data_IF_830535797450
#
_entry.id   IF_830535797450
#
_cell.length_a   1.000
_cell.length_b   1.000
_cell.length_c   1.000
_cell.angle_alpha   90.00
_cell.angle_beta   90.00
_cell.angle_gamma   90.00
#
_symmetry.space_group_name_H-M   'P 1'
#
loop_
_entity.id
_entity.type
_entity.pdbx_description
1 polymer ?
#
# COMPACT_ATOMS: atom_id res chain seq x y z
N UNK A 1 19.10 -35.03 57.95
CA UNK A 1 18.47 -35.56 57.25
C UNK A 1 17.17 -35.08 56.05
N UNK A 2 16.11 -35.62 57.01
CA UNK A 2 14.83 -35.23 56.75
C UNK A 2 14.64 -33.74 55.98
N UNK A 3 15.29 -32.91 56.66
CA UNK A 3 15.02 -31.39 56.20
C UNK A 3 16.02 -31.02 55.03
N UNK A 4 16.92 -31.77 54.53
CA UNK A 4 17.83 -31.79 53.03
C UNK A 4 16.69 -32.27 51.97
N UNK A 5 16.45 -33.70 51.90
CA UNK A 5 15.20 -34.27 51.34
C UNK A 5 13.96 -33.98 51.31
N UNK A 6 13.31 -32.61 52.46
CA UNK A 6 12.31 -31.52 51.67
C UNK A 6 12.71 -30.51 50.97
N UNK A 7 13.95 -29.77 51.30
CA UNK A 7 14.11 -28.57 50.51
C UNK A 7 14.50 -29.46 48.95
N UNK A 8 15.10 -30.22 49.14
CA UNK A 8 15.25 -31.19 47.68
C UNK A 8 14.19 -31.06 46.71
N UNK A 9 13.34 -31.78 47.11
CA UNK A 9 11.94 -32.10 46.62
C UNK A 9 10.86 -30.86 46.35
N UNK A 10 11.45 -29.63 47.11
CA UNK A 10 10.60 -28.59 46.83
C UNK A 10 11.27 -28.11 45.64
N UNK A 11 12.79 -27.91 45.68
CA UNK A 11 13.12 -27.46 44.41
C UNK A 11 13.03 -27.65 43.43
N UNK A 12 12.33 -29.33 43.12
CA UNK A 12 12.64 -30.11 42.24
C UNK A 12 11.02 -29.89 41.37
N UNK A 13 10.04 -29.66 42.36
CA UNK A 13 8.70 -29.37 42.46
C UNK A 13 8.48 -27.73 41.84
N UNK A 14 9.29 -27.21 42.50
CA UNK A 14 9.78 -25.89 41.48
C UNK A 14 10.23 -25.26 40.69
N UNK A 15 11.03 -26.19 40.18
CA UNK A 15 11.15 -26.33 38.03
C UNK A 15 10.55 -27.34 37.85
N UNK A 16 9.72 -28.18 37.64
CA UNK A 16 8.63 -28.66 37.32
C UNK A 16 7.55 -27.71 37.12
N UNK A 17 6.92 -26.77 37.51
CA UNK A 17 6.10 -25.93 37.63
C UNK A 17 6.64 -24.98 36.29
N UNK A 18 7.95 -24.92 36.27
CA UNK A 18 8.23 -23.75 35.21
C UNK A 18 7.91 -24.73 33.88
N UNK A 19 8.45 -25.34 33.37
CA UNK A 19 7.83 -26.69 32.43
C UNK A 19 7.08 -26.82 31.71
N UNK A 20 5.99 -26.02 32.63
CA UNK A 20 4.22 -26.12 32.32
C UNK A 20 3.89 -25.06 31.56
N UNK A 21 4.50 -23.80 31.71
CA UNK A 21 4.30 -22.30 30.93
C UNK A 21 4.17 -22.82 28.76
N UNK A 22 2.88 -23.68 28.98
CA UNK A 22 2.72 -22.80 27.69
C UNK A 22 3.15 -21.98 26.92
N UNK A 23 4.01 -21.52 25.79
CA UNK A 23 4.29 -20.58 25.33
C UNK A 23 3.13 -19.85 24.48
N UNK A 24 2.25 -18.98 25.42
CA UNK A 24 1.77 -18.34 24.52
C UNK A 24 2.40 -17.51 24.32
N UNK A 25 2.51 -16.48 22.92
CA UNK A 25 3.72 -15.67 23.16
C UNK A 25 3.11 -14.62 23.56
N UNK A 26 3.88 -13.85 24.92
CA UNK A 26 2.78 -12.01 25.00
C UNK A 26 3.14 -11.54 24.06
N UNK A 27 2.00 -11.76 23.16
CA UNK A 27 1.72 -10.78 22.05
C UNK A 27 1.52 -8.96 22.96
N UNK A 28 2.47 -8.36 23.05
CA UNK A 28 2.80 -7.34 23.75
C UNK A 28 1.97 -6.42 22.52
N UNK A 29 1.01 -5.38 23.07
CA UNK A 29 -0.68 -4.93 22.41
C UNK A 29 -0.02 -3.80 21.72
N UNK A 30 0.88 -3.77 21.36
CA UNK A 30 1.59 -2.99 19.85
C UNK A 30 2.45 -3.75 18.78
N UNK A 31 1.92 -5.08 18.14
CA UNK A 31 2.11 -5.70 17.26
C UNK A 31 1.65 -5.66 16.12
N UNK A 32 1.87 -5.67 14.77
CA UNK A 32 1.13 -5.54 14.09
C UNK A 32 0.96 -7.02 13.17
N UNK A 33 0.32 -7.97 12.97
CA UNK A 33 0.00 -8.95 13.00
C UNK A 33 -0.51 -9.40 11.56
N UNK A 34 0.01 -9.97 10.50
CA UNK A 34 -0.39 -10.29 9.36
C UNK A 34 -0.53 -11.69 8.59
N UNK A 35 -2.09 -12.15 9.00
CA UNK A 35 -1.87 -13.83 8.57
C UNK A 35 -2.67 -13.86 7.46
N UNK A 36 -2.94 -15.08 6.74
CA UNK A 36 -3.57 -15.33 5.43
C UNK A 36 -2.73 -16.73 4.74
N UNK A 37 -3.72 -16.67 3.22
CA UNK A 37 -3.05 -17.50 2.41
C UNK A 37 -3.19 -17.19 1.03
N UNK A 38 -3.40 -18.02 0.10
CA UNK A 38 -2.94 -17.82 -1.24
C UNK A 38 -4.22 -18.78 -1.92
N UNK A 39 -4.96 -17.60 -2.59
CA UNK A 39 -6.21 -18.66 -3.51
C UNK A 39 -6.09 -18.32 -4.63
N UNK A 40 -5.09 -18.56 -5.70
CA UNK A 40 -4.62 -18.31 -6.70
C UNK A 40 -5.02 -19.16 -7.67
N UNK A 41 -6.16 -18.97 -9.02
CA UNK A 41 -6.32 -19.69 -9.81
C UNK A 41 -5.57 -20.12 -11.01
N UNK A 42 -4.55 -19.43 -10.91
CA UNK A 42 -3.25 -20.09 -11.70
C UNK A 42 -2.17 -20.87 -10.97
N UNK A 43 -2.33 -20.96 -9.32
CA UNK A 43 -1.67 -21.38 -8.62
C UNK A 43 -2.24 -22.90 -8.47
N UNK A 44 -3.53 -22.75 -8.49
CA UNK A 44 -4.21 -24.38 -8.45
C UNK A 44 -3.78 -25.40 -9.97
N UNK A 45 -3.41 -24.62 -10.55
CA UNK A 45 -2.85 -25.38 -11.76
C UNK A 45 -1.69 -26.33 -11.41
N UNK A 46 -0.75 -25.36 -10.25
CA UNK A 46 0.46 -26.12 -10.22
C UNK A 46 0.60 -26.52 -8.55
N UNK A 47 -0.24 -27.30 -8.33
CA UNK A 47 -0.96 -27.85 -6.96
C UNK A 47 0.21 -27.59 -5.68
N UNK A 48 1.60 -28.62 -6.05
CA UNK A 48 3.10 -28.36 -5.46
C UNK A 48 3.99 -27.41 -5.57
N UNK A 49 3.71 -26.21 -6.18
CA UNK A 49 4.10 -25.12 -6.60
C UNK A 49 4.44 -24.02 -5.19
N UNK A 50 5.33 -24.10 -4.99
CA UNK A 50 5.84 -22.94 -3.22
C UNK A 50 5.89 -21.63 -4.01
N UNK A 51 5.10 -20.48 -3.39
CA UNK A 51 5.65 -19.24 -3.72
C UNK A 51 5.99 -18.88 -2.58
N UNK A 52 7.23 -17.17 -2.66
CA UNK A 52 7.37 -16.64 -1.34
C UNK A 52 6.48 -15.35 -1.56
N UNK A 53 6.09 -15.62 -0.21
CA UNK A 53 5.21 -14.75 0.51
C UNK A 53 6.14 -13.31 0.53
N UNK A 54 6.05 -12.16 0.22
CA UNK A 54 6.93 -11.31 0.78
C UNK A 54 5.88 -9.63 1.39
N UNK A 55 6.50 -9.36 2.74
CA UNK A 55 5.81 -8.49 3.74
C UNK A 55 7.04 -7.58 3.79
N UNK A 56 7.08 -6.34 2.92
CA UNK A 56 7.93 -5.27 2.89
C UNK A 56 7.51 -4.42 3.59
N UNK A 57 8.00 -3.55 4.66
CA UNK A 57 7.44 -2.45 5.44
C UNK A 57 8.89 -1.46 5.38
N UNK A 58 7.93 -0.05 5.62
CA UNK A 58 8.99 1.27 5.24
C UNK A 58 8.47 1.69 6.24
N UNK A 59 9.32 2.80 7.05
CA UNK A 59 8.51 4.18 7.34
C UNK A 59 8.42 5.35 6.15
N UNK A 60 8.75 5.13 5.55
CA UNK A 60 8.26 6.27 4.32
C UNK A 60 7.46 5.61 2.87
N UNK A 61 6.30 6.22 2.80
CA UNK A 61 5.88 5.92 1.73
C UNK A 61 5.76 5.76 0.11
N UNK A 62 7.11 5.47 0.12
CA UNK A 62 7.44 5.44 -1.40
C UNK A 62 7.88 4.39 -1.78
N UNK A 63 7.41 4.23 -3.28
CA UNK A 63 7.06 2.70 -4.18
C UNK A 63 8.55 2.82 -4.76
N UNK A 64 9.34 3.33 -4.97
CA UNK A 64 10.24 3.68 -5.90
C UNK A 64 12.10 3.47 -5.15
N UNK A 65 11.84 4.13 -3.58
CA UNK A 65 13.15 3.84 -3.23
C UNK A 65 13.20 2.83 -2.27
N UNK A 66 13.36 1.55 -2.86
CA UNK A 66 13.30 0.23 -2.30
C UNK A 66 14.14 0.24 -1.20
N UNK A 67 15.35 1.02 -1.01
CA UNK A 67 16.47 0.73 0.11
C UNK A 67 16.51 0.71 1.51
N UNK A 68 14.67 1.31 1.84
CA UNK A 68 14.97 1.53 3.44
C UNK A 68 13.67 0.73 3.47
N UNK A 69 12.89 -0.74 3.04
CA UNK A 69 12.38 -1.50 3.51
C UNK A 69 12.63 -2.87 4.31
N UNK A 70 12.27 -2.92 5.19
CA UNK A 70 12.45 -4.27 5.92
C UNK A 70 11.52 -5.26 5.32
N UNK A 71 12.18 -6.53 5.08
CA UNK A 71 11.03 -7.57 3.81
C UNK A 71 11.39 -8.70 4.94
N UNK A 72 9.65 -8.99 5.12
CA UNK A 72 9.59 -10.30 5.90
C UNK A 72 9.00 -11.43 4.89
N UNK A 73 9.61 -12.75 4.83
CA UNK A 73 9.39 -13.19 3.78
C UNK A 73 9.15 -15.02 4.05
N UNK A 74 8.19 -15.52 3.72
CA UNK A 74 7.97 -17.27 4.19
C UNK A 74 7.74 -17.93 2.64
N UNK A 75 7.92 -19.24 2.34
CA UNK A 75 7.94 -19.68 1.51
C UNK A 75 6.12 -20.55 1.83
N UNK A 76 4.92 -20.35 1.34
CA UNK A 76 3.92 -21.29 0.98
C UNK A 76 3.58 -21.67 0.22
N UNK A 77 2.54 -22.51 -0.17
CA UNK A 77 1.76 -23.13 -1.01
C UNK A 77 0.57 -22.58 -1.38
N UNK A 78 -0.17 -22.98 -2.38
CA UNK A 78 -1.74 -22.61 -2.33
C UNK A 78 -2.71 -23.26 -1.13
N UNK A 79 -3.11 -22.05 -0.90
CA UNK A 79 -4.19 -22.18 0.66
C UNK A 79 -3.57 -22.66 1.60
N UNK A 80 -2.07 -22.95 1.72
CA UNK A 80 -1.59 -22.57 2.96
C UNK A 80 -1.37 -21.55 3.93
N UNK A 81 -1.58 -21.39 5.02
CA UNK A 81 -1.36 -20.37 5.91
C UNK A 81 0.22 -19.60 5.63
N UNK A 82 0.18 -18.15 5.79
CA UNK A 82 1.00 -17.97 6.75
C UNK A 82 1.04 -16.57 7.78
N UNK A 83 2.11 -16.12 8.35
CA UNK A 83 1.94 -15.56 9.70
C UNK A 83 3.13 -14.84 9.76
N UNK A 84 2.95 -13.33 9.37
CA UNK A 84 4.13 -12.88 9.73
C UNK A 84 3.84 -11.86 11.10
N UNK A 85 4.85 -11.01 12.01
CA UNK A 85 4.69 -10.43 13.34
C UNK A 85 5.49 -9.30 13.20
N UNK A 86 4.85 -8.52 12.89
CA UNK A 86 5.98 -6.77 12.62
C UNK A 86 6.13 -6.03 13.65
N UNK A 87 7.52 -6.09 14.09
CA UNK A 87 7.38 -5.44 15.29
C UNK A 87 7.40 -4.10 15.00
N UNK A 88 6.32 -2.69 16.37
CA UNK A 88 6.15 -1.86 16.07
C UNK A 88 7.51 -0.62 16.18
N UNK A 89 7.69 -0.08 15.35
CA UNK A 89 9.08 1.04 15.06
C UNK A 89 8.75 2.24 15.15
N UNK A 90 7.32 2.32 15.06
CA UNK A 90 6.61 3.90 15.24
C UNK A 90 5.01 3.44 14.93
N UNK A 91 4.45 5.15 14.73
CA UNK A 91 3.16 4.99 14.86
C UNK A 91 2.21 4.97 13.91
N UNK A 92 2.98 5.01 12.03
CA UNK A 92 2.47 4.17 11.27
C UNK A 92 3.58 3.71 10.53
N UNK A 93 3.58 3.09 9.94
CA UNK A 93 4.38 2.02 8.65
C UNK A 93 3.36 1.93 7.28
N UNK A 94 4.09 1.70 6.36
CA UNK A 94 3.43 1.73 4.83
C UNK A 94 4.33 0.43 4.09
N UNK A 95 3.26 -1.10 3.79
CA UNK A 95 3.55 -2.13 3.50
C UNK A 95 3.19 -2.36 2.11
N UNK A 96 4.12 -3.08 1.32
CA UNK A 96 3.69 -3.65 0.23
C UNK A 96 3.70 -5.25 0.78
N UNK A 97 2.63 -5.86 -0.24
CA UNK A 97 2.60 -7.09 0.16
C UNK A 97 2.57 -7.90 -1.22
N UNK A 98 3.21 -8.92 -1.31
CA UNK A 98 3.30 -9.28 -2.99
C UNK A 98 3.86 -11.30 -2.69
N UNK A 99 3.04 -11.65 -3.79
CA UNK A 99 4.06 -13.07 -3.65
C UNK A 99 4.28 -13.66 -5.29
N UNK A 100 5.50 -13.80 -5.15
CA UNK A 100 6.10 -14.77 -6.08
C UNK A 100 6.35 -16.35 -6.40
N UNK A 101 6.38 -16.44 -7.94
CA UNK A 101 6.50 -18.04 -7.84
C UNK A 101 8.36 -18.10 -7.45
N UNK A 102 8.84 -19.18 -7.05
CA UNK A 102 10.02 -19.46 -6.67
C UNK A 102 10.69 -20.22 -8.27
N UNK A 103 10.06 -20.50 -9.23
CA UNK A 103 10.71 -21.42 -10.06
C UNK A 103 10.58 -20.92 -11.61
N UNK A 104 9.43 -19.53 -11.77
CA UNK A 104 9.50 -18.69 -12.85
C UNK A 104 9.53 -17.36 -13.11
N UNK A 105 9.32 -17.04 -14.64
CA UNK A 105 10.19 -15.61 -14.87
C UNK A 105 8.78 -14.76 -14.67
N UNK A 106 7.42 -15.26 -14.03
CA UNK A 106 6.23 -15.09 -14.02
C UNK A 106 6.48 -14.25 -12.79
N UNK A 107 5.72 -12.96 -12.44
CA UNK A 107 5.62 -12.19 -11.42
C UNK A 107 3.97 -12.30 -11.10
N UNK A 108 3.29 -12.80 -9.65
CA UNK A 108 1.88 -13.51 -9.80
C UNK A 108 1.17 -12.25 -9.29
N UNK A 109 1.86 -11.22 -8.28
CA UNK A 109 0.79 -10.01 -7.88
C UNK A 109 1.38 -8.71 -8.40
N UNK A 110 0.89 -8.57 -9.61
CA UNK A 110 0.70 -7.14 -10.03
C UNK A 110 0.31 -6.11 -9.55
N UNK A 111 0.43 -6.27 -8.50
CA UNK A 111 -0.25 -4.73 -7.30
C UNK A 111 0.72 -4.44 -6.65
N UNK A 112 1.44 -3.05 -7.25
CA UNK A 112 1.45 -1.93 -6.88
C UNK A 112 1.26 -1.34 -5.43
N UNK A 113 0.40 -2.09 -4.76
CA UNK A 113 -0.45 -1.27 -3.39
C UNK A 113 0.45 -1.12 -2.34
N UNK A 114 0.64 0.16 -1.92
CA UNK A 114 1.26 0.25 -0.44
C UNK A 114 -0.17 0.70 0.64
N UNK A 115 0.27 -0.24 1.34
CA UNK A 115 -0.77 0.09 2.65
C UNK A 115 -0.78 0.44 3.50
N UNK A 116 -1.30 1.43 3.94
CA UNK A 116 -1.34 2.10 5.97
C UNK A 116 -1.28 1.03 6.92
N UNK A 117 -0.30 0.85 7.34
CA UNK A 117 -0.23 0.16 8.53
C UNK A 117 -0.40 0.80 9.98
N UNK A 118 -0.69 0.13 11.14
CA UNK A 118 -0.76 1.13 12.32
C UNK A 118 -0.71 -0.11 13.30
N UNK A 119 -0.42 0.73 14.63
CA UNK A 119 -0.07 -0.25 15.92
C UNK A 119 -1.54 -1.14 16.22
N UNK A 120 -1.22 -2.21 16.52
CA UNK A 120 -2.28 -3.42 16.93
C UNK A 120 -3.05 -3.47 16.06
N UNK A 121 -2.99 -3.18 14.73
CA UNK A 121 -3.14 -3.80 13.29
C UNK A 121 -3.76 -5.70 13.50
N UNK A 122 -4.38 -6.53 13.27
CA UNK A 122 -4.94 -7.64 13.44
C UNK A 122 -5.05 -8.13 12.21
N UNK A 123 -4.44 -8.34 10.81
CA UNK A 123 -5.05 -8.60 9.64
C UNK A 123 -5.14 -9.87 9.51
N UNK A 124 -5.80 -10.47 8.55
CA UNK A 124 -6.65 -11.44 8.30
C UNK A 124 -6.97 -11.27 6.22
N UNK A 125 -5.92 -11.97 5.34
CA UNK A 125 -5.97 -11.66 4.24
C UNK A 125 -5.79 -13.04 3.25
N UNK A 126 -6.64 -12.50 2.38
CA UNK A 126 -6.34 -13.56 1.11
C UNK A 126 -6.13 -12.81 -0.34
N UNK A 127 -4.69 -13.67 -0.65
CA UNK A 127 -4.04 -12.92 -1.74
C UNK A 127 -4.37 -13.70 -3.23
N UNK A 128 -4.56 -13.29 -3.80
CA UNK A 128 -5.07 -13.79 -5.68
C UNK A 128 -4.43 -12.37 -6.69
N UNK A 129 -4.26 -13.18 -7.39
CA UNK A 129 -3.46 -12.36 -8.61
C UNK A 129 -4.76 -11.21 -9.04
N UNK A 130 -5.70 -11.29 -8.86
CA UNK A 130 -6.50 -10.09 -9.23
C UNK A 130 -6.90 -9.06 -8.67
N UNK A 131 -7.04 -9.41 -7.08
CA UNK A 131 -7.37 -8.85 -5.69
C UNK A 131 -7.09 -9.32 -4.82
N UNK A 132 -6.70 -8.41 -3.76
CA UNK A 132 -6.15 -8.88 -2.08
C UNK A 132 -7.69 -8.06 -1.48
N UNK A 133 -8.25 -9.33 -0.78
CA UNK A 133 -8.77 -9.15 0.39
C UNK A 133 -8.43 -9.09 1.82
N UNK A 134 -8.66 -8.56 3.06
CA UNK A 134 -8.87 -8.02 4.20
C UNK A 134 -10.00 -7.99 5.21
N UNK A 135 -8.85 -8.96 6.24
CA UNK A 135 -10.13 -8.73 7.34
C UNK A 135 -9.47 -8.71 8.92
N UNK A 136 -10.83 -8.35 9.49
CA UNK A 136 -9.59 -8.08 11.25
C UNK A 136 -9.38 -6.43 11.38
N UNK A 137 -8.85 -6.59 12.36
CA UNK A 137 -8.59 -5.21 13.21
C UNK A 137 -7.59 -4.35 11.58
N UNK A 138 -7.94 -3.12 11.61
CA UNK A 138 -7.30 -2.53 10.29
C UNK A 138 -7.75 -3.17 9.10
N UNK A 139 -8.56 -3.97 8.95
CA UNK A 139 -8.64 -4.12 7.79
C UNK A 139 -9.58 -3.19 6.46
N UNK A 140 -10.33 -2.34 6.90
CA UNK A 140 -10.89 -1.35 6.51
C UNK A 140 -10.36 -0.32 5.75
N UNK A 141 -9.30 0.03 6.13
CA UNK A 141 -8.29 0.99 5.23
C UNK A 141 -7.55 0.24 4.47
N UNK A 142 -7.57 -1.26 4.50
CA UNK A 142 -6.29 -2.17 3.48
C UNK A 142 -7.73 -2.61 2.40
N UNK A 143 -8.67 -2.73 2.72
CA UNK A 143 -9.52 -2.91 1.62
C UNK A 143 -9.97 -1.35 1.10
N UNK A 144 -10.07 -0.50 1.57
CA UNK A 144 -10.36 0.93 0.76
C UNK A 144 -8.84 1.12 -0.36
N UNK A 145 -8.01 1.12 0.51
CA UNK A 145 -7.29 0.90 -0.86
C UNK A 145 -6.59 0.20 -2.13
N UNK A 146 -7.12 -1.14 -1.41
CA UNK A 146 -7.20 -2.01 -2.66
C UNK A 146 -8.60 -1.92 -3.58
N UNK A 147 -9.45 -1.07 -3.34
CA UNK A 147 -10.93 -1.24 -3.85
C UNK A 147 -9.93 0.20 -5.04
N UNK A 148 -9.39 1.57 -4.23
CA UNK A 148 -8.84 2.69 -4.63
C UNK A 148 -7.60 2.21 -6.28
N UNK A 149 -7.12 0.79 -5.62
CA UNK A 149 -6.21 0.90 -6.68
C UNK A 149 -6.66 0.36 -7.85
N UNK A 150 -7.66 -0.97 -7.37
CA UNK A 150 -8.73 -1.66 -8.61
C UNK A 150 -9.24 -0.40 -9.46
N UNK A 151 -9.55 0.57 -9.46
CA UNK A 151 -9.77 1.62 -10.41
C UNK A 151 -8.81 2.00 -10.87
N UNK A 152 -8.30 1.27 -12.11
CA UNK A 152 -7.74 1.31 -12.91
C UNK A 152 -8.11 2.28 -14.43
N UNK A 153 -7.48 2.91 -15.22
CA UNK A 153 -8.21 3.47 -16.48
C UNK A 153 -8.20 2.16 -17.32
N UNK A 154 -9.62 1.65 -17.45
CA UNK A 154 -9.84 0.52 -18.61
C UNK A 154 -9.80 0.87 -19.51
N UNK A 155 -9.57 2.17 -20.37
CA UNK A 155 -9.70 3.24 -21.23
C UNK A 155 -8.51 3.23 -21.81
N UNK A 156 -7.49 2.58 -21.02
CA UNK A 156 -6.16 2.59 -22.00
C UNK A 156 -5.75 1.69 -23.26
N UNK A 157 -7.28 0.75 -23.56
CA UNK A 157 -7.11 0.02 -24.70
C UNK A 157 -7.17 0.96 -25.87
N UNK A 158 -7.56 1.90 -25.74
CA UNK A 158 -7.78 2.80 -27.08
C UNK A 158 -5.99 2.34 -27.82
N UNK A 159 -6.43 1.85 -28.87
CA UNK A 159 -5.63 1.65 -30.24
C UNK A 159 -4.87 3.27 -30.48
N UNK A 160 -4.48 3.59 -29.57
CA UNK A 160 -3.78 5.08 -29.90
C UNK A 160 -3.07 5.53 -31.17
N UNK A 161 -2.65 4.61 -32.03
CA UNK A 161 -1.92 4.64 -33.20
C UNK A 161 -2.41 5.93 -34.13
N UNK A 162 -3.58 6.67 -34.19
CA UNK A 162 -3.64 7.30 -34.74
C UNK A 162 -4.66 8.63 -34.92
N UNK A 163 -4.94 8.98 -33.13
CA UNK A 163 -5.65 10.09 -32.56
C UNK A 163 -4.44 11.06 -32.01
N UNK A 164 -5.08 12.44 -33.14
CA UNK A 164 -4.50 13.90 -32.76
C UNK A 164 -4.03 14.17 -31.48
N UNK A 165 -3.04 14.16 -30.95
CA UNK A 165 -2.65 14.71 -29.66
C UNK A 165 -3.38 15.52 -29.10
N UNK A 166 -3.96 16.54 -29.12
CA UNK A 166 -4.91 17.20 -28.50
C UNK A 166 -6.04 16.42 -28.10
N UNK A 167 -6.91 15.27 -29.24
CA UNK A 167 -7.91 15.00 -28.71
C UNK A 167 -7.72 13.51 -27.93
N UNK A 168 -6.57 13.13 -28.14
CA UNK A 168 -5.75 11.65 -27.19
C UNK A 168 -6.01 13.06 -25.49
N UNK A 169 -5.41 14.12 -25.55
CA UNK A 169 -5.22 14.42 -24.10
C UNK A 169 -6.36 14.78 -23.62
N UNK A 170 -7.73 15.32 -24.25
CA UNK A 170 -8.90 15.67 -23.45
C UNK A 170 -9.57 14.13 -23.24
N UNK A 171 -9.66 13.02 -24.06
CA UNK A 171 -9.79 11.87 -23.51
C UNK A 171 -9.21 11.21 -21.96
N UNK A 172 -8.07 11.42 -22.05
CA UNK A 172 -6.75 10.80 -20.83
C UNK A 172 -7.33 11.57 -19.60
N UNK A 173 -7.56 13.26 -19.74
CA UNK A 173 -7.81 13.82 -18.63
C UNK A 173 -9.99 13.08 -18.38
N UNK A 174 -10.27 13.22 -18.95
CA UNK A 174 -11.86 12.82 -19.12
C UNK A 174 -12.02 11.60 -17.89
N UNK A 175 -11.12 10.84 -18.46
CA UNK A 175 -10.99 8.90 -17.66
C UNK A 175 -10.45 9.03 -16.63
N UNK A 176 -9.28 10.35 -16.14
CA UNK A 176 -8.33 10.69 -14.73
C UNK A 176 -9.65 11.02 -14.10
N UNK A 177 -10.70 11.85 -14.58
CA UNK A 177 -11.43 12.84 -14.03
C UNK A 177 -12.77 11.44 -13.25
N UNK A 178 -13.23 10.79 -14.14
CA UNK A 178 -13.72 9.64 -13.71
C UNK A 178 -13.44 8.80 -12.52
N UNK A 179 -12.10 8.50 -12.79
CA UNK A 179 -11.35 7.30 -11.64
C UNK A 179 -10.94 8.38 -10.62
N UNK A 180 -10.74 9.74 -10.19
CA UNK A 180 -10.72 10.37 -9.10
C UNK A 180 -12.01 10.52 -8.01
N UNK A 181 -13.08 10.48 -8.91
CA UNK A 181 -14.71 10.43 -8.38
C UNK A 181 -14.79 9.18 -8.00
N UNK A 182 -14.53 8.06 -8.89
CA UNK A 182 -14.97 7.01 -8.43
C UNK A 182 -13.75 6.31 -6.76
N UNK A 183 -12.41 7.02 -6.80
CA UNK A 183 -11.70 6.76 -5.60
C UNK A 183 -12.47 7.47 -4.62
N UNK A 184 -12.54 8.91 -5.00
CA UNK A 184 -13.47 9.65 -3.68
C UNK A 184 -14.38 8.81 -2.57
N UNK A 185 -15.32 8.56 -4.20
CA UNK A 185 -17.17 7.62 -3.30
C UNK A 185 -16.33 6.48 -2.69
N UNK A 186 -15.23 5.98 -3.19
CA UNK A 186 -14.97 4.55 -2.11
C UNK A 186 -14.50 4.82 -1.25
N UNK A 187 -13.25 6.26 -0.55
CA UNK A 187 -12.94 6.64 0.26
C UNK A 187 -14.33 7.28 1.09
N UNK A 188 -15.17 8.05 0.66
CA UNK A 188 -16.79 8.18 1.54
C UNK A 188 -17.34 6.86 2.17
N UNK A 189 -17.14 5.66 1.29
CA UNK A 189 -18.26 4.74 1.90
C UNK A 189 -17.03 3.96 3.07
N UNK A 190 -16.07 4.15 2.87
CA UNK A 190 -14.79 3.67 4.17
C UNK A 190 -15.07 4.45 5.28
N UNK A 191 -15.10 5.99 5.03
CA UNK A 191 -15.34 7.22 5.88
C UNK A 191 -15.52 6.99 7.70
N UNK A 192 -16.82 6.22 7.42
CA UNK A 192 -17.15 5.61 8.87
C UNK A 192 -16.80 4.82 9.73
N UNK A 193 -15.85 4.47 9.45
CA UNK A 193 -14.72 3.31 9.66
C UNK A 193 -13.26 4.30 10.00
N UNK A 194 -12.92 4.93 9.41
CA UNK A 194 -11.44 5.10 9.33
C UNK A 194 -11.20 6.42 9.92
N UNK A 195 -10.15 6.97 10.62
CA UNK A 195 -10.01 8.27 11.42
C UNK A 195 -9.91 9.10 10.30
N UNK A 196 -10.33 10.53 10.30
CA UNK A 196 -10.20 11.86 9.80
C UNK A 196 -8.84 11.90 8.92
N UNK A 197 -7.34 11.39 10.05
CA UNK A 197 -6.57 11.54 9.32
C UNK A 197 -6.29 10.97 8.32
N UNK A 198 -6.50 8.95 8.51
CA UNK A 198 -6.33 8.18 7.37
C UNK A 198 -7.26 8.24 6.11
N UNK A 199 -8.68 8.92 6.19
CA UNK A 199 -9.15 9.57 5.46
C UNK A 199 -9.17 10.85 4.60
N UNK A 200 -8.05 11.40 4.85
CA UNK A 200 -6.95 12.65 4.66
C UNK A 200 -5.83 12.16 3.75
N UNK A 201 -5.65 11.26 4.35
CA UNK A 201 -4.02 10.89 4.14
C UNK A 201 -4.51 9.60 2.18
N UNK A 202 -6.07 9.26 2.33
CA UNK A 202 -6.43 8.33 1.32
C UNK A 202 -7.01 9.59 0.44
N UNK A 203 -7.79 10.19 0.34
CA UNK A 203 -7.60 11.79 -0.36
C UNK A 203 -6.64 12.58 -0.86
N UNK A 204 -5.54 12.55 -0.08
CA UNK A 204 -4.37 13.31 -0.88
C UNK A 204 -3.70 12.12 -1.87
N UNK A 205 -3.72 10.67 -1.64
CA UNK A 205 -3.55 9.72 -2.17
C UNK A 205 -4.08 9.66 -3.78
N UNK A 206 -5.49 9.86 -3.78
CA UNK A 206 -6.10 9.72 -5.16
C UNK A 206 -5.82 11.11 -5.85
N UNK A 207 -5.36 12.31 -4.95
CA UNK A 207 -5.15 13.38 -5.53
C UNK A 207 -3.45 13.03 -6.46
N UNK A 208 -2.59 12.00 -6.26
CA UNK A 208 -1.30 12.01 -6.26
C UNK A 208 -0.91 11.84 -7.82
N UNK A 209 -0.19 12.29 -8.75
CA UNK A 209 0.45 12.22 -10.41
C UNK A 209 0.69 10.71 -10.50
N UNK A 210 0.50 9.83 -9.84
CA UNK A 210 1.28 8.49 -10.46
C UNK A 210 -0.05 8.21 -11.50
N UNK A 211 -1.38 8.41 -12.09
CA UNK A 211 -2.37 8.11 -12.96
C UNK A 211 -2.16 8.47 -14.01
N UNK A 212 -0.96 9.82 -14.46
CA UNK A 212 -0.50 10.46 -14.80
C UNK A 212 0.47 10.02 -16.00
N UNK A 213 0.80 9.23 -16.91
CA UNK A 213 1.84 8.45 -17.19
C UNK A 213 2.97 9.62 -17.82
N UNK A 214 2.25 10.29 -18.29
CA UNK A 214 2.65 12.15 -19.01
C UNK A 214 3.51 12.37 -17.50
N UNK A 215 3.14 12.62 -16.47
CA UNK A 215 4.11 13.16 -15.24
C UNK A 215 5.75 11.88 -15.19
N UNK A 216 4.99 10.75 -15.10
CA UNK A 216 6.02 9.57 -15.17
C UNK A 216 6.96 9.31 -16.60
N UNK A 217 6.30 9.73 -17.67
CA UNK A 217 6.90 10.06 -18.91
C UNK A 217 7.82 11.33 -18.96
N UNK A 218 7.33 12.01 -18.37
CA UNK A 218 8.03 14.04 -18.50
C UNK A 218 9.91 13.48 -17.84
N UNK A 219 9.96 12.85 -16.88
CA UNK A 219 11.27 12.36 -16.58
C UNK A 219 11.98 11.56 -17.78
N UNK A 220 11.10 10.61 -18.32
CA UNK A 220 12.47 10.23 -19.66
C UNK A 220 11.67 10.67 -20.64
N UNK A 221 11.08 11.90 -20.87
CA UNK A 221 11.08 13.00 -22.30
C UNK A 221 11.20 14.63 -21.98
N UNK A 222 11.75 14.90 -21.09
CA UNK A 222 12.31 16.23 -20.82
C UNK A 222 13.43 16.68 -22.26
N UNK A 223 12.71 16.51 -22.94
CA UNK A 223 13.19 16.96 -24.85
C UNK A 223 12.42 17.28 -25.35
N UNK A 224 11.35 17.79 -25.16
CA UNK A 224 9.62 17.98 -25.99
C UNK A 224 8.45 19.27 -24.92
N UNK A 225 9.32 20.56 -24.46
CA UNK A 225 8.70 21.60 -24.10
C UNK A 225 7.28 21.71 -24.49
N UNK A 226 6.79 21.13 -25.59
CA UNK A 226 5.38 21.45 -25.96
C UNK A 226 4.28 20.29 -25.54
N UNK A 227 4.53 19.33 -24.65
CA UNK A 227 3.81 18.15 -23.71
C UNK A 227 3.43 18.72 -22.42
N UNK A 228 4.64 19.12 -22.40
CA UNK A 228 4.27 19.94 -20.69
C UNK A 228 3.57 21.60 -20.39
N UNK A 229 3.94 22.07 -21.53
CA UNK A 229 3.01 23.62 -21.96
C UNK A 229 1.87 23.09 -22.35
N UNK A 230 1.33 22.06 -23.06
CA UNK A 230 -0.33 21.28 -23.20
C UNK A 230 -0.54 21.25 -21.83
N UNK A 231 0.10 20.85 -21.27
CA UNK A 231 -0.50 19.75 -19.95
C UNK A 231 -0.89 21.16 -18.81
N UNK A 232 0.13 22.16 -18.71
CA UNK A 232 -0.06 23.38 -18.08
C UNK A 232 -1.03 24.39 -18.40
N UNK A 233 -1.47 24.18 -19.95
CA UNK A 233 -2.85 24.54 -20.49
C UNK A 233 -4.13 23.83 -20.37
N UNK A 234 -3.87 22.71 -20.04
CA UNK A 234 -5.08 22.02 -19.82
C UNK A 234 -6.34 22.24 -19.00
N UNK A 235 -7.46 22.28 -19.20
CA UNK A 235 -8.31 22.65 -18.56
C UNK A 235 -8.00 21.94 -16.81
N UNK A 236 -7.67 21.01 -16.73
CA UNK A 236 -7.67 20.21 -15.20
C UNK A 236 -6.17 21.13 -15.10
N UNK A 237 -5.24 21.32 -15.25
CA UNK A 237 -3.73 22.15 -14.14
C UNK A 237 -5.01 23.43 -14.11
N UNK A 238 -5.15 24.02 -14.49
CA UNK A 238 -5.94 25.74 -13.91
C UNK A 238 -6.95 25.33 -13.48
N UNK A 239 -7.65 24.39 -13.25
CA UNK A 239 -9.23 24.13 -13.00
C UNK A 239 -8.63 22.83 -11.51
N UNK A 240 -8.02 22.36 -12.00
CA UNK A 240 -7.49 21.40 -10.85
C UNK A 240 -7.67 22.10 -9.14
N UNK A 241 -8.67 21.43 -8.52
CA UNK A 241 -9.29 22.17 -7.15
C UNK A 241 -8.33 21.39 -6.00
N UNK A 242 -7.22 22.03 -6.10
CA UNK A 242 -6.06 21.75 -5.39
C UNK A 242 -6.51 22.92 -4.18
N UNK A 243 -7.45 23.37 -3.27
CA UNK A 243 -8.30 23.40 -2.08
C UNK A 243 -8.28 22.60 -1.19
N UNK A 244 -8.73 21.62 -1.59
CA UNK A 244 -8.99 20.39 -1.15
C UNK A 244 -7.55 19.84 -0.33
N UNK A 245 -6.62 19.89 -1.29
CA UNK A 245 -4.96 19.50 -0.37
C UNK A 245 -4.74 20.98 0.37
N UNK A 246 -5.15 21.69 0.33
CA UNK A 246 -4.89 23.41 1.17
C UNK A 246 -5.77 23.11 2.39
N UNK A 247 -6.62 22.41 2.82
CA UNK A 247 -7.04 21.88 3.69
C UNK A 247 -6.43 20.79 4.85
N UNK A 248 -5.76 20.04 4.04
CA UNK A 248 -4.86 18.93 4.23
C UNK A 248 -3.43 19.61 4.90
N UNK A 249 -3.11 18.73 6.25
CA UNK A 249 -1.88 18.92 6.76
C UNK A 249 -0.57 18.48 6.23
N UNK A 250 0.35 19.08 5.72
CA UNK A 250 1.77 18.63 5.57
C UNK A 250 2.22 17.03 5.68
N UNK A 251 2.02 16.80 6.69
CA UNK A 251 1.81 15.34 7.69
C UNK A 251 0.91 14.45 6.74
N UNK A 252 -0.03 14.79 6.61
CA UNK A 252 -1.17 14.10 5.67
C UNK A 252 -0.75 13.67 4.19
N UNK A 253 -0.33 15.15 3.82
CA UNK A 253 0.09 14.73 1.85
C UNK A 253 1.65 14.13 2.35
N UNK A 254 2.31 14.19 3.12
CA UNK A 254 3.81 13.61 3.23
C UNK A 254 3.30 12.22 3.55
N UNK A 255 2.29 11.64 4.15
CA UNK A 255 1.97 10.21 4.51
C UNK A 255 1.59 9.44 3.23
N UNK A 256 1.34 10.20 2.36
CA UNK A 256 0.24 9.53 0.93
C UNK A 256 1.46 8.45 0.23
N UNK A 257 0.61 7.48 0.18
CA UNK A 257 1.94 6.43 -0.26
C UNK A 257 2.27 6.11 -1.84
N UNK A 258 0.84 7.08 -2.58
CA UNK A 258 1.31 7.50 -4.07
C UNK A 258 1.74 8.65 -4.21
N UNK A 259 2.04 10.00 -3.32
CA UNK A 259 1.97 11.24 -3.92
C UNK A 259 3.57 11.53 -3.85
N UNK A 260 4.86 11.07 -2.41
CA UNK A 260 5.53 11.36 -2.43
C UNK A 260 6.71 10.82 -3.98
N UNK A 261 6.14 9.92 -4.62
CA UNK A 261 6.99 10.28 -6.23
C UNK A 261 7.03 11.88 -6.73
N UNK A 262 6.08 12.98 -6.11
CA UNK A 262 5.64 13.69 -6.87
C UNK A 262 5.39 15.26 -5.86
N UNK A 263 5.53 14.93 -4.53
CA UNK A 263 5.70 15.46 -3.46
C UNK A 263 6.95 16.83 -3.71
N UNK A 264 7.75 16.52 -4.51
CA UNK A 264 8.43 17.88 -4.73
C UNK A 264 7.52 18.55 -6.48
N UNK A 265 6.91 18.13 -6.64
CA UNK A 265 6.42 19.07 -8.19
C UNK A 265 5.42 20.14 -7.22
N UNK A 266 4.65 19.55 -6.56
CA UNK A 266 3.87 20.62 -5.82
C UNK A 266 4.77 21.73 -4.75
N UNK A 267 5.19 21.76 -4.26
CA UNK A 267 6.57 22.12 -3.26
C UNK A 267 7.17 22.98 -4.22
N UNK A 268 7.79 22.39 -5.82
CA UNK A 268 7.97 23.07 -6.67
C UNK A 268 7.24 24.09 -7.14
N UNK A 269 5.83 23.85 -7.66
CA UNK A 269 4.73 25.00 -8.25
C UNK A 269 4.30 25.95 -7.11
N UNK A 270 4.19 26.11 -5.57
CA UNK A 270 4.26 27.10 -4.71
C UNK A 270 5.24 27.58 -5.14
N UNK A 271 6.36 27.43 -5.24
CA UNK A 271 7.55 28.26 -4.87
C UNK A 271 7.45 29.42 -6.45
N UNK A 272 7.01 28.29 -7.36
CA UNK A 272 7.03 28.62 -8.79
C UNK A 272 6.04 29.75 -9.43
N UNK A 273 4.71 29.55 -8.61
CA UNK A 273 3.88 30.66 -8.30
C UNK A 273 4.08 31.87 -7.84
N UNK A 274 4.64 31.63 -7.04
CA UNK A 274 5.45 33.18 -5.89
C UNK A 274 6.41 33.55 -6.82
N UNK A 275 7.07 33.03 -8.13
CA UNK A 275 8.31 33.85 -8.86
C UNK A 275 7.47 34.07 -9.94
N UNK A 276 6.25 34.02 -10.53
CA UNK A 276 5.63 34.56 -11.62
C UNK A 276 4.64 35.14 -11.39
N UNK A 277 4.26 36.30 -10.13
CA UNK A 277 3.57 36.93 -9.89
C UNK A 277 4.14 37.87 -8.94
#
# INVERSE_FOLDING_TARGET
>A
MRLIISIAIFLILKNINAIGQTWTPIIKDKEIIIKGFIDDEQLKKYPDSAVEVNVSVSTFPSGMVMDNFITYKTSVRNLENFKFIIPITQQRLFMRIDYNSLNSLFYWSGHENIYILEPGDNIECILTSKYFYFKGKGSEKLNCQSEIYNHRNKNRNLQLLNIDPKRYYELEEQASDSILDLRLKTIAKYSKYLTIEQVNILKANSFGLKDYPFHRGLNLKLSNSSHLSLYYNSNRFKFADFRLLEELSEREIISSPNYIDNLFYYLFFKNYRLIVS
#
